data_IF_564537110274
#
_entry.id   IF_564537110274
#
_cell.length_a   1.000
_cell.length_b   1.000
_cell.length_c   1.000
_cell.angle_alpha   90.00
_cell.angle_beta   90.00
_cell.angle_gamma   90.00
#
_symmetry.space_group_name_H-M   'P 1'
#
loop_
_entity.id
_entity.type
_entity.pdbx_description
1 polymer ?
#
# COMPACT_ATOMS: atom_id res chain seq x y z
N UNK A 1 13.69 2.90 14.33
CA UNK A 1 12.45 3.37 14.75
C UNK A 1 11.72 2.52 14.09
N UNK A 2 10.65 1.80 14.08
CA UNK A 2 9.73 1.15 13.26
C UNK A 2 8.06 1.60 13.88
N UNK A 3 7.48 2.14 13.09
CA UNK A 3 6.31 2.87 13.25
C UNK A 3 5.01 1.64 13.09
N UNK A 4 4.64 1.53 13.85
CA UNK A 4 3.14 0.80 13.69
C UNK A 4 2.03 1.61 13.17
N UNK A 5 1.85 1.81 11.58
CA UNK A 5 1.07 2.74 11.41
C UNK A 5 -0.28 1.70 11.16
N UNK A 6 -1.28 1.54 11.38
CA UNK A 6 -1.94 0.46 11.05
C UNK A 6 -2.54 1.30 9.79
N UNK A 7 -2.48 1.30 8.21
CA UNK A 7 -2.96 1.56 7.20
C UNK A 7 -4.02 1.46 7.28
N UNK A 8 -5.30 2.36 6.93
CA UNK A 8 -6.46 2.16 6.59
C UNK A 8 -6.34 1.94 4.78
N UNK A 9 -6.68 0.84 4.53
CA UNK A 9 -6.48 0.81 2.80
C UNK A 9 -7.43 1.19 2.06
N UNK A 10 -6.80 2.70 1.73
CA UNK A 10 -7.55 3.37 0.77
C UNK A 10 -8.24 2.63 -0.33
N UNK A 11 -9.37 2.16 -0.57
CA UNK A 11 -10.48 1.24 -1.09
C UNK A 11 -10.46 2.07 -2.71
N UNK A 12 -10.04 1.99 -3.61
CA UNK A 12 -10.14 1.92 -5.25
C UNK A 12 -11.25 1.92 -5.30
N UNK A 13 -12.48 2.75 -6.17
CA UNK A 13 -13.11 2.12 -6.76
C UNK A 13 -13.43 1.06 -8.04
N UNK A 14 -12.24 0.60 -8.58
CA UNK A 14 -11.68 0.52 -9.07
C UNK A 14 -11.76 -1.09 -8.50
N UNK A 15 -11.99 -2.07 -9.54
CA UNK A 15 -12.06 -3.73 -9.18
C UNK A 15 -10.37 -4.43 -9.11
N UNK A 16 -9.58 -3.58 -9.90
CA UNK A 16 -8.14 -3.67 -9.76
C UNK A 16 -7.24 -3.54 -9.05
N UNK A 17 -5.90 -4.56 -9.04
CA UNK A 17 -5.14 -4.09 -7.49
C UNK A 17 -4.07 -3.09 -8.19
N UNK A 18 -3.80 -2.34 -8.98
CA UNK A 18 -3.32 -1.27 -9.36
C UNK A 18 -3.98 -0.24 -10.07
N UNK A 19 -3.82 0.99 -9.63
CA UNK A 19 -4.19 2.66 -10.01
C UNK A 19 -4.03 2.60 -11.76
N UNK A 20 -4.79 3.01 -12.54
CA UNK A 20 -4.98 3.17 -13.75
C UNK A 20 -4.64 5.21 -14.03
N UNK A 21 -5.05 5.72 -12.85
CA UNK A 21 -4.35 6.90 -12.44
C UNK A 21 -2.91 7.43 -12.56
N UNK A 22 -2.27 6.30 -12.32
CA UNK A 22 -0.97 6.45 -12.29
C UNK A 22 0.04 5.46 -13.27
N UNK A 23 -0.37 5.89 -14.75
CA UNK A 23 0.29 4.58 -15.51
C UNK A 23 2.37 4.93 -15.84
N UNK A 24 2.56 5.40 -14.91
CA UNK A 24 3.96 5.41 -14.53
C UNK A 24 4.73 5.19 -13.58
N UNK A 25 4.18 4.89 -13.06
CA UNK A 25 3.71 4.61 -11.34
C UNK A 25 4.88 5.30 -10.39
N UNK A 26 4.42 6.83 -10.45
CA UNK A 26 5.21 7.77 -9.85
C UNK A 26 4.84 7.80 -8.02
N UNK A 27 3.67 7.79 -8.17
CA UNK A 27 3.37 7.45 -6.57
C UNK A 27 3.05 6.30 -5.50
N UNK A 28 3.29 5.29 -6.99
CA UNK A 28 3.49 3.40 -5.66
C UNK A 28 4.10 3.53 -6.52
N UNK A 29 4.92 2.00 -6.29
CA UNK A 29 5.96 1.23 -6.95
C UNK A 29 5.35 0.29 -7.40
N UNK A 30 5.71 -0.71 -8.30
CA UNK A 30 5.49 -1.31 -9.22
C UNK A 30 5.88 -2.93 -8.65
N UNK A 31 7.23 -2.32 -7.65
CA UNK A 31 8.19 -3.57 -7.36
C UNK A 31 7.33 -4.84 -6.76
N UNK A 32 7.78 -6.11 -6.75
CA UNK A 32 6.41 -7.12 -6.45
C UNK A 32 7.28 -7.54 -5.22
N UNK A 33 6.33 -7.47 -3.96
CA UNK A 33 6.57 -7.98 -2.56
C UNK A 33 6.28 -8.93 -1.92
N UNK A 34 6.77 -10.15 -1.75
CA UNK A 34 5.84 -11.22 -1.58
C UNK A 34 6.07 -11.27 -0.21
N UNK A 35 5.61 -10.82 0.85
CA UNK A 35 5.43 -10.66 2.24
C UNK A 35 3.91 -10.43 1.87
N UNK A 36 3.62 -9.39 0.81
CA UNK A 36 1.99 -9.44 0.52
C UNK A 36 1.32 -9.75 0.17
N UNK A 37 1.77 -11.37 -0.50
CA UNK A 37 1.05 -11.83 -1.40
C UNK A 37 0.36 -13.07 -0.89
N UNK A 38 -1.58 -13.04 -1.29
CA UNK A 38 -2.25 -14.13 -0.94
C UNK A 38 -1.47 -15.86 -0.81
N UNK A 39 -1.38 -15.61 -2.34
CA UNK A 39 -0.33 -17.04 -2.66
C UNK A 39 0.69 -17.54 -1.79
N UNK A 40 1.74 -16.68 -0.87
CA UNK A 40 2.44 -17.03 -0.52
C UNK A 40 2.89 -17.23 0.94
N UNK A 41 1.47 -16.84 1.49
CA UNK A 41 0.79 -17.08 2.75
C UNK A 41 1.31 -18.25 3.45
N UNK A 42 0.79 -19.32 2.29
CA UNK A 42 0.95 -20.98 3.14
C UNK A 42 2.83 -20.91 3.34
N UNK A 43 3.32 -20.70 2.57
CA UNK A 43 5.15 -20.53 2.76
C UNK A 43 5.53 -19.59 3.55
N UNK A 44 5.10 -18.68 3.93
CA UNK A 44 5.77 -17.74 5.39
C UNK A 44 5.38 -18.08 6.37
N UNK A 45 4.27 -18.91 6.57
CA UNK A 45 2.98 -19.12 7.69
C UNK A 45 4.17 -20.50 8.23
N UNK A 46 5.10 -20.96 7.42
CA UNK A 46 5.70 -22.11 8.33
C UNK A 46 6.46 -21.74 9.74
N UNK A 47 6.90 -22.46 10.92
CA UNK A 47 7.25 -22.32 11.99
C UNK A 47 8.97 -21.26 11.96
N UNK A 48 9.62 -22.09 10.89
CA UNK A 48 10.95 -22.09 10.88
C UNK A 48 11.34 -20.14 10.10
N UNK A 49 10.36 -20.70 8.74
CA UNK A 49 10.22 -19.20 8.19
C UNK A 49 9.68 -17.85 8.85
N UNK A 50 8.78 -18.03 9.61
CA UNK A 50 8.26 -16.77 10.55
C UNK A 50 9.31 -16.67 11.49
N UNK A 51 10.31 -17.59 12.14
CA UNK A 51 10.90 -17.20 13.01
C UNK A 51 12.04 -16.54 12.38
N UNK A 52 12.35 -17.33 11.19
CA UNK A 52 13.97 -16.34 10.16
C UNK A 52 12.96 -15.05 10.16
N UNK A 53 11.84 -14.54 9.93
CA UNK A 53 11.13 -13.46 9.14
C UNK A 53 11.22 -12.68 10.29
N UNK A 54 10.65 -12.73 11.42
CA UNK A 54 10.72 -12.20 12.84
C UNK A 54 12.11 -11.62 13.05
N UNK A 55 13.11 -12.46 13.56
CA UNK A 55 14.33 -12.40 13.56
C UNK A 55 15.15 -11.39 12.60
N UNK A 56 14.73 -11.05 11.55
CA UNK A 56 15.09 -9.75 10.27
C UNK A 56 14.56 -8.86 10.45
N UNK A 57 13.53 -8.83 11.12
CA UNK A 57 12.30 -7.16 11.38
C UNK A 57 11.56 -7.48 9.94
N UNK A 58 10.88 -8.26 9.19
CA UNK A 58 10.27 -8.16 8.16
C UNK A 58 8.68 -8.10 8.63
N UNK A 59 8.92 -8.94 9.67
CA UNK A 59 7.41 -9.30 10.60
C UNK A 59 7.25 -8.91 11.76
N UNK A 60 6.54 -8.31 12.23
CA UNK A 60 6.41 -8.21 14.01
C UNK A 60 5.90 -9.65 14.13
N UNK A 61 6.20 -9.68 15.93
CA UNK A 61 5.58 -11.34 16.56
C UNK A 61 4.07 -11.20 16.51
N UNK A 62 3.60 -10.40 16.10
CA UNK A 62 1.71 -10.87 15.88
C UNK A 62 1.74 -11.49 14.36
N UNK A 63 2.74 -11.29 13.71
CA UNK A 63 2.70 -12.16 11.99
C UNK A 63 2.69 -10.86 11.18
N UNK A 64 2.47 -9.63 11.47
CA UNK A 64 2.15 -8.52 11.02
C UNK A 64 3.32 -8.11 9.68
N UNK A 65 3.20 -7.74 8.50
CA UNK A 65 4.61 -7.50 7.72
C UNK A 65 4.64 -5.66 7.55
N UNK A 66 6.28 -5.72 8.36
CA UNK A 66 6.75 -4.28 8.47
C UNK A 66 6.70 -3.13 7.94
N UNK A 67 6.50 -1.82 7.25
CA UNK A 67 6.56 -1.24 6.36
C UNK A 67 8.13 -0.50 6.78
N UNK A 68 8.87 0.22 5.93
CA UNK A 68 9.91 0.81 5.75
C UNK A 68 9.46 2.39 5.85
N UNK A 69 10.16 2.82 6.20
CA UNK A 69 9.72 4.82 6.30
C UNK A 69 9.93 4.97 4.89
N UNK A 70 10.45 4.32 3.97
CA UNK A 70 10.31 4.48 2.73
C UNK A 70 9.13 4.20 1.72
N UNK A 71 8.42 3.48 2.24
CA UNK A 71 7.21 2.72 1.94
C UNK A 71 6.21 3.79 2.08
N UNK A 72 5.94 3.94 4.08
CA UNK A 72 4.91 4.91 4.60
C UNK A 72 5.10 6.41 3.48
N UNK A 73 6.25 6.77 3.09
CA UNK A 73 6.36 7.83 3.31
C UNK A 73 5.83 8.11 1.19
N UNK A 74 5.75 7.00 0.26
CA UNK A 74 5.56 6.58 -0.73
C UNK A 74 3.72 6.95 -0.48
N UNK A 75 3.39 6.14 0.09
CA UNK A 75 1.79 5.84 0.95
C UNK A 75 1.17 6.68 0.93
N UNK A 76 2.18 7.93 1.81
CA UNK A 76 1.58 8.98 2.27
C UNK A 76 0.92 10.07 1.05
N UNK A 77 2.42 9.95 0.01
CA UNK A 77 2.58 10.98 -1.18
C UNK A 77 1.10 10.49 -1.95
N UNK A 78 0.88 8.72 -2.04
CA UNK A 78 -0.22 8.52 -2.63
C UNK A 78 -1.90 9.15 -2.71
N UNK A 79 -1.69 9.05 -1.01
CA UNK A 79 -2.50 9.12 -0.84
C UNK A 79 -3.75 10.68 -0.77
N UNK A 80 -2.38 11.58 -0.96
CA UNK A 80 -2.21 13.23 -1.12
C UNK A 80 -2.58 12.91 -2.62
N UNK A 81 -1.96 12.40 -3.14
CA UNK A 81 -2.03 12.65 -5.01
C UNK A 81 -3.68 12.00 -5.07
N UNK A 82 -4.48 11.13 -4.49
CA UNK A 82 -5.78 10.61 -4.42
C UNK A 82 -6.73 12.01 -4.26
N UNK A 83 -6.51 12.34 -3.19
CA UNK A 83 -6.76 14.06 -2.65
C UNK A 83 -7.40 14.70 -3.36
N UNK A 84 -6.07 14.99 -3.97
CA UNK A 84 -6.56 16.13 -5.06
C UNK A 84 -6.87 15.64 -5.80
N UNK A 85 -7.05 14.33 -6.94
CA UNK A 85 -7.41 13.89 -7.88
C UNK A 85 -9.33 13.80 -7.84
N UNK A 86 -9.38 13.76 -6.82
CA UNK A 86 -10.61 13.66 -6.19
C UNK A 86 -11.26 14.92 -6.20
N UNK A 87 -11.10 16.14 -5.76
CA UNK A 87 -11.20 17.60 -5.28
C UNK A 87 -11.08 18.20 -6.96
N UNK A 88 -10.11 17.42 -7.63
CA UNK A 88 -10.17 18.22 -9.41
C UNK A 88 -11.47 17.66 -10.11
N UNK A 89 -12.08 16.48 -9.77
CA UNK A 89 -13.00 15.79 -10.22
C UNK A 89 -14.44 16.53 -9.60
N UNK A 90 -14.54 17.03 -8.38
CA UNK A 90 -16.04 17.20 -8.00
C UNK A 90 -15.51 18.60 -8.59
N UNK A 91 -14.56 19.54 -8.53
CA UNK A 91 -14.36 20.92 -9.43
C UNK A 91 -15.09 20.97 -10.67
N UNK A 92 -14.38 19.86 -11.41
CA UNK A 92 -14.71 19.40 -13.10
C UNK A 92 -16.57 19.32 -13.00
N UNK A 93 -17.20 18.84 -12.32
CA UNK A 93 -18.71 18.50 -12.23
C UNK A 93 -19.03 19.75 -12.08
N UNK A 94 -18.85 20.37 -11.40
CA UNK A 94 -19.60 22.07 -10.59
C UNK A 94 -19.27 22.76 -12.26
N UNK A 95 -17.77 22.95 -12.57
CA UNK A 95 -17.89 23.73 -13.52
C UNK A 95 -19.22 23.13 -15.15
N UNK A 96 -19.09 22.04 -15.18
CA UNK A 96 -20.16 21.06 -16.75
C UNK A 96 -21.48 20.92 -16.48
N UNK A 97 -21.99 21.79 -14.71
CA UNK A 97 -23.53 21.75 -14.45
C UNK A 97 -23.71 23.57 -14.69
N UNK A 98 -22.56 24.49 -14.78
CA UNK A 98 -23.32 25.81 -15.00
C UNK A 98 -22.96 26.18 -16.52
#
# INVERSE_FOLDING_TARGET
MYAFIAFQKHRCKQDYDFDLRDPNGKYITTEYRPLHDPHLKAHFSTPVMRRHLVRKGFISEDGKVLCSLKELNQYRQYLRHIFFLEIAEERKREVHVY
#
